data_IF_637467637178
#
_entry.id   IF_637467637178
#
_cell.length_a   1.000
_cell.length_b   1.000
_cell.length_c   1.000
_cell.angle_alpha   90.00
_cell.angle_beta   90.00
_cell.angle_gamma   90.00
#
_symmetry.space_group_name_H-M   'P 1'
#
loop_
_entity.id
_entity.type
_entity.pdbx_description
1 polymer ?
#
# COMPACT_ATOMS: atom_id res chain seq x y z
N UNK A 1 -31.41 -45.05 -26.60
CA UNK A 1 -30.45 -44.35 -27.70
C UNK A 1 -30.02 -43.20 -26.92
N UNK A 2 -28.20 -43.35 -26.70
CA UNK A 2 -27.57 -42.04 -26.16
C UNK A 2 -27.31 -40.95 -26.97
N UNK A 3 -27.92 -40.11 -26.77
CA UNK A 3 -27.48 -38.87 -27.12
C UNK A 3 -26.39 -38.11 -26.29
N UNK A 4 -25.45 -38.65 -26.92
CA UNK A 4 -23.96 -37.59 -26.58
C UNK A 4 -23.60 -36.63 -26.75
N UNK A 5 -23.81 -35.25 -26.10
CA UNK A 5 -24.04 -34.29 -26.70
C UNK A 5 -22.86 -33.79 -26.34
N UNK A 6 -22.12 -33.96 -27.26
CA UNK A 6 -20.83 -33.85 -27.45
C UNK A 6 -20.27 -32.15 -26.88
N UNK A 7 -21.34 -31.47 -27.66
CA UNK A 7 -21.25 -29.69 -27.13
C UNK A 7 -21.75 -29.03 -26.10
N UNK A 8 -22.59 -29.80 -25.14
CA UNK A 8 -22.94 -29.69 -23.89
C UNK A 8 -21.52 -29.91 -22.99
N UNK A 9 -21.44 -31.22 -23.08
CA UNK A 9 -19.96 -31.25 -22.40
C UNK A 9 -18.53 -30.44 -22.69
N UNK A 10 -18.31 -29.84 -24.11
CA UNK A 10 -17.60 -28.95 -24.47
C UNK A 10 -18.05 -27.41 -24.04
N UNK A 11 -19.21 -26.89 -23.80
CA UNK A 11 -19.89 -25.84 -23.01
C UNK A 11 -19.63 -25.26 -21.87
N UNK A 12 -19.83 -26.55 -21.13
CA UNK A 12 -19.79 -26.51 -19.59
C UNK A 12 -17.66 -26.77 -19.20
N UNK A 13 -16.97 -27.48 -19.84
CA UNK A 13 -15.56 -27.44 -19.91
C UNK A 13 -15.26 -26.04 -20.09
N UNK A 14 -15.58 -25.19 -21.36
CA UNK A 14 -15.50 -23.71 -21.54
C UNK A 14 -15.74 -22.86 -20.38
N UNK A 15 -16.46 -23.66 -19.66
CA UNK A 15 -17.07 -22.70 -18.91
C UNK A 15 -16.75 -22.44 -17.47
N UNK A 16 -16.10 -23.92 -16.85
CA UNK A 16 -15.52 -24.03 -16.09
C UNK A 16 -14.05 -23.50 -15.96
N UNK A 17 -13.14 -23.49 -16.85
CA UNK A 17 -12.07 -23.04 -17.73
C UNK A 17 -12.37 -21.54 -17.47
N UNK A 18 -13.25 -20.66 -17.41
CA UNK A 18 -13.27 -19.23 -17.58
C UNK A 18 -13.80 -18.79 -16.14
N UNK A 19 -14.55 -19.60 -15.48
CA UNK A 19 -14.27 -19.65 -13.86
C UNK A 19 -13.26 -19.39 -13.39
N UNK A 20 -12.88 -20.66 -13.59
CA UNK A 20 -11.50 -20.54 -12.79
C UNK A 20 -10.10 -19.17 -13.52
N UNK A 21 -10.32 -18.86 -14.52
CA UNK A 21 -9.49 -17.66 -14.78
C UNK A 21 -9.87 -16.14 -14.05
N UNK A 22 -11.09 -16.43 -14.17
CA UNK A 22 -11.82 -15.39 -12.73
C UNK A 22 -11.39 -15.30 -11.40
N UNK A 23 -10.81 -16.40 -10.65
CA UNK A 23 -10.79 -16.65 -10.09
C UNK A 23 -9.11 -15.88 -9.40
N UNK A 24 -8.84 -15.02 -10.37
CA UNK A 24 -7.65 -14.58 -10.07
C UNK A 24 -7.54 -13.51 -8.88
N UNK A 25 -8.13 -13.72 -7.24
CA UNK A 25 -7.76 -13.01 -6.39
C UNK A 25 -6.86 -12.37 -5.91
N UNK A 26 -6.36 -11.73 -6.72
CA UNK A 26 -5.13 -11.08 -6.33
C UNK A 26 -5.37 -10.53 -4.74
N UNK A 27 -4.63 -11.00 -3.76
CA UNK A 27 -4.31 -10.59 -2.34
C UNK A 27 -3.85 -9.54 -2.45
N UNK A 28 -4.41 -8.31 -3.21
CA UNK A 28 -4.59 -7.04 -2.55
C UNK A 28 -4.60 -6.51 -1.21
N UNK A 29 -3.69 -6.00 -0.85
CA UNK A 29 -3.84 -5.12 0.65
C UNK A 29 -4.98 -4.60 1.06
N UNK A 30 -5.80 -4.96 2.01
CA UNK A 30 -6.98 -4.09 2.76
C UNK A 30 -7.05 -2.64 2.51
N UNK A 31 -7.51 -1.93 1.49
CA UNK A 31 -7.52 -0.21 1.29
C UNK A 31 -9.12 -0.06 2.33
N UNK A 32 -7.99 1.33 2.87
CA UNK A 32 -9.25 1.99 3.60
C UNK A 32 -8.93 3.80 3.78
N UNK A 33 -10.02 4.18 4.08
CA UNK A 33 -10.07 5.65 3.45
C UNK A 33 -10.36 6.38 4.89
N UNK A 34 -9.49 7.58 5.07
CA UNK A 34 -9.76 8.48 6.03
C UNK A 34 -9.91 9.74 5.37
N UNK A 35 -11.53 10.02 5.44
CA UNK A 35 -12.30 11.44 4.99
C UNK A 35 -11.59 12.54 5.96
N UNK A 36 -11.51 12.11 7.24
CA UNK A 36 -11.48 13.59 8.19
C UNK A 36 -10.52 14.40 7.70
N UNK A 37 -10.74 16.03 8.15
CA UNK A 37 -10.29 16.99 7.85
C UNK A 37 -9.41 17.68 9.34
N UNK A 38 -10.17 17.51 10.05
CA UNK A 38 -9.31 17.70 11.44
C UNK A 38 -7.92 16.45 12.13
N UNK A 39 -6.99 17.55 12.05
CA UNK A 39 -6.09 17.21 13.12
C UNK A 39 -6.02 16.83 14.08
N UNK A 40 -6.12 15.42 15.19
CA UNK A 40 -5.57 15.25 16.32
C UNK A 40 -4.12 16.50 16.60
N UNK A 41 -4.23 16.69 17.77
CA UNK A 41 -3.06 17.42 18.73
C UNK A 41 -1.29 16.01 18.13
N UNK A 42 -1.60 15.13 18.12
CA UNK A 42 -0.26 14.02 17.23
C UNK A 42 -0.42 14.41 15.86
N UNK A 43 -1.10 14.50 15.37
CA UNK A 43 -1.61 14.39 13.84
C UNK A 43 -0.44 15.77 13.63
N UNK A 44 -0.49 16.94 14.10
CA UNK A 44 0.21 18.62 13.90
C UNK A 44 1.31 18.28 14.81
N UNK A 45 1.44 17.29 15.63
CA UNK A 45 3.42 17.04 15.92
C UNK A 45 3.93 16.69 15.17
N UNK A 46 3.46 15.46 14.73
CA UNK A 46 3.78 14.45 13.54
C UNK A 46 4.14 15.52 12.24
N UNK A 47 3.18 16.31 11.55
CA UNK A 47 3.34 16.82 10.63
C UNK A 47 4.47 18.34 10.90
N UNK A 48 4.21 18.84 11.75
CA UNK A 48 5.32 19.97 12.26
C UNK A 48 6.81 18.86 12.16
N UNK A 49 6.68 18.28 12.75
CA UNK A 49 8.24 17.75 12.82
C UNK A 49 8.55 17.29 11.85
N UNK A 50 8.01 16.82 10.56
CA UNK A 50 7.96 16.39 8.98
C UNK A 50 8.42 17.52 8.79
N UNK A 51 7.69 19.12 8.72
CA UNK A 51 7.94 20.02 7.55
C UNK A 51 9.02 20.70 8.44
N UNK A 52 9.91 20.80 9.63
CA UNK A 52 10.75 21.43 10.27
C UNK A 52 12.15 20.50 10.26
N UNK A 53 11.99 19.03 10.38
CA UNK A 53 13.00 18.00 9.74
C UNK A 53 13.51 17.19 8.76
N UNK A 54 12.56 17.38 8.18
CA UNK A 54 12.75 16.65 6.80
C UNK A 54 13.33 17.64 5.21
N UNK A 55 14.60 17.98 5.32
CA UNK A 55 15.03 19.01 3.93
C UNK A 55 14.01 19.07 3.28
N UNK A 56 13.53 20.26 3.05
CA UNK A 56 12.63 20.78 1.96
C UNK A 56 12.32 20.24 0.50
N UNK A 57 13.71 19.58 -0.07
CA UNK A 57 14.05 19.27 -1.23
C UNK A 57 13.14 17.69 -1.70
N UNK A 58 13.05 16.59 -0.13
CA UNK A 58 12.24 15.70 0.52
C UNK A 58 11.02 15.71 0.75
N UNK A 59 10.66 17.06 1.08
CA UNK A 59 9.34 17.55 1.34
C UNK A 59 8.31 17.15 0.07
N UNK A 60 7.02 16.73 0.33
CA UNK A 60 5.66 17.12 -0.92
C UNK A 60 5.52 18.28 -1.46
N UNK A 61 5.72 18.68 -2.59
CA UNK A 61 4.92 19.36 -2.92
C UNK A 61 3.12 19.35 -3.40
N UNK A 62 2.34 20.15 -3.70
CA UNK A 62 0.97 19.96 -4.03
C UNK A 62 0.57 18.46 -5.23
N UNK A 63 1.89 18.71 -6.36
CA UNK A 63 2.19 18.00 -7.41
C UNK A 63 2.29 16.87 -7.01
N UNK A 64 2.31 16.15 -5.55
CA UNK A 64 2.90 14.70 -5.01
C UNK A 64 1.93 14.32 -4.19
N UNK A 65 1.90 13.01 -3.78
CA UNK A 65 1.78 12.34 -3.07
C UNK A 65 2.74 12.20 -2.11
N UNK A 66 2.70 12.47 -0.44
CA UNK A 66 3.59 11.43 0.13
C UNK A 66 2.85 10.09 0.59
N UNK A 67 3.95 8.86 0.77
CA UNK A 67 3.80 7.86 0.41
C UNK A 67 4.68 7.17 2.13
N UNK A 68 3.98 6.89 3.06
CA UNK A 68 4.57 6.59 4.41
C UNK A 68 4.65 4.90 4.53
N UNK A 69 5.76 4.81 4.38
CA UNK A 69 5.78 2.75 4.33
C UNK A 69 6.52 2.65 6.43
N UNK A 70 5.35 2.05 6.69
CA UNK A 70 5.40 1.01 8.21
C UNK A 70 6.05 -0.03 8.10
N UNK A 71 7.39 0.11 8.81
CA UNK A 71 8.55 -1.34 9.09
C UNK A 71 7.91 -2.48 9.42
N UNK A 72 6.54 -2.39 10.39
CA UNK A 72 5.81 -3.62 10.41
C UNK A 72 5.58 -4.16 9.54
N UNK A 73 4.90 -3.68 8.64
CA UNK A 73 4.30 -4.53 7.59
C UNK A 73 5.58 -4.64 6.44
N UNK A 74 6.77 -4.67 6.42
CA UNK A 74 7.88 -5.27 6.17
C UNK A 74 9.12 -5.62 6.63
N UNK A 75 8.90 -5.99 8.02
CA UNK A 75 10.01 -6.86 8.63
C UNK A 75 11.11 -7.28 7.62
N UNK A 76 12.02 -7.41 8.17
CA UNK A 76 13.54 -7.76 7.07
C UNK A 76 13.07 -8.07 6.15
N UNK A 77 12.21 -7.05 5.17
CA UNK A 77 12.39 -7.11 3.55
C UNK A 77 12.50 -5.79 3.16
N UNK A 78 13.01 -6.15 1.80
CA UNK A 78 13.39 -5.57 0.67
C UNK A 78 11.84 -4.96 0.05
N UNK A 79 11.75 -3.65 0.26
CA UNK A 79 10.31 -2.76 -1.14
C UNK A 79 10.77 -2.32 -2.39
N UNK A 80 10.57 -2.60 -3.31
CA UNK A 80 10.70 -2.31 -4.54
C UNK A 80 9.26 -1.16 -5.16
N UNK A 81 10.14 0.35 -5.47
CA UNK A 81 8.78 1.34 -5.48
C UNK A 81 8.79 1.77 -7.09
N UNK A 82 8.14 1.78 -7.96
CA UNK A 82 8.10 1.46 -9.32
C UNK A 82 9.02 1.41 -10.29
N UNK A 83 9.64 -0.08 -9.69
CA UNK A 83 10.35 -0.60 -10.53
C UNK A 83 12.29 -0.01 -10.42
N UNK A 84 12.31 1.52 -9.35
CA UNK A 84 13.04 2.27 -9.24
C UNK A 84 13.80 2.35 -7.81
N UNK A 85 12.57 3.00 -7.26
CA UNK A 85 13.56 3.17 -5.72
C UNK A 85 13.45 1.79 -5.17
N UNK A 86 14.14 1.62 -4.18
CA UNK A 86 14.06 0.17 -3.06
C UNK A 86 14.40 0.47 -1.69
N UNK A 87 13.85 -0.01 -0.77
CA UNK A 87 13.75 0.51 0.55
C UNK A 87 14.37 -1.18 1.38
N UNK A 88 15.14 -0.95 2.35
CA UNK A 88 15.08 -2.38 2.72
C UNK A 88 15.03 -2.29 4.37
N UNK A 89 13.75 -2.75 5.05
CA UNK A 89 13.32 -2.76 6.62
C UNK A 89 14.12 -3.32 7.37
N UNK A 90 14.52 -3.21 8.96
CA UNK A 90 15.15 -4.22 9.64
C UNK A 90 14.21 -5.45 10.12
N UNK A 91 15.33 -6.29 10.18
CA UNK A 91 14.81 -7.74 10.71
C UNK A 91 14.17 -7.76 12.08
N UNK A 92 14.96 -6.32 13.01
CA UNK A 92 15.01 -6.55 14.60
C UNK A 92 14.35 -5.05 14.63
N UNK A 93 13.28 -5.14 15.59
CA UNK A 93 13.02 -3.68 16.05
C UNK A 93 13.76 -2.80 16.74
N UNK A 94 14.25 -1.96 17.02
CA UNK A 94 14.68 -0.74 16.99
C UNK A 94 14.31 -0.64 18.64
N UNK A 95 15.37 0.32 19.84
CA UNK A 95 15.11 0.40 21.31
C UNK A 95 13.52 0.65 21.98
N UNK A 96 13.01 1.31 20.72
CA UNK A 96 11.85 1.47 20.52
C UNK A 96 10.72 0.52 20.42
N UNK A 97 11.02 -0.31 20.06
CA UNK A 97 10.00 -1.74 19.79
C UNK A 97 9.69 -1.48 17.69
N UNK A 98 10.17 -0.26 17.75
CA UNK A 98 9.58 -0.02 15.92
C UNK A 98 10.53 -0.87 15.00
N UNK A 99 10.19 -1.09 14.10
CA UNK A 99 10.88 -1.67 12.87
C UNK A 99 11.15 -0.26 11.71
N UNK A 100 10.72 0.64 12.36
CA UNK A 100 11.06 2.06 11.70
C UNK A 100 9.83 2.47 10.70
N UNK A 101 9.83 3.43 10.26
CA UNK A 101 9.28 4.31 9.27
C UNK A 101 10.02 4.75 8.49
N UNK A 102 9.70 4.89 6.96
CA UNK A 102 10.41 6.12 6.08
C UNK A 102 8.90 6.43 4.76
N UNK A 103 9.15 8.07 4.27
CA UNK A 103 8.32 8.26 3.23
C UNK A 103 9.09 8.47 2.14
N UNK A 104 7.84 8.91 0.74
CA UNK A 104 8.60 9.03 0.03
C UNK A 104 7.49 9.50 -0.79
N UNK A 105 8.28 11.09 -1.26
CA UNK A 105 7.21 12.17 -2.22
C UNK A 105 6.66 11.00 -3.58
N UNK A 106 6.10 11.18 -4.46
CA UNK A 106 5.57 10.00 -5.49
C UNK A 106 4.79 11.41 -6.55
N UNK A 107 5.27 11.74 -7.51
CA UNK A 107 4.50 12.77 -8.45
C UNK A 107 3.51 11.78 -8.96
N UNK A 108 2.17 12.63 -8.98
CA UNK A 108 0.88 12.29 -8.69
C UNK A 108 0.72 12.15 -10.38
N UNK A 109 1.66 12.48 -11.71
CA UNK A 109 1.51 11.97 -12.61
C UNK A 109 1.54 10.54 -13.30
N UNK A 110 2.08 9.84 -12.34
CA UNK A 110 2.64 8.61 -12.68
C UNK A 110 0.75 7.76 -12.57
N UNK A 111 -0.28 8.08 -11.35
CA UNK A 111 -1.49 8.14 -11.38
C UNK A 111 -1.49 6.80 -10.57
N UNK A 112 -0.79 6.01 -10.17
CA UNK A 112 -0.62 4.56 -9.23
C UNK A 112 1.12 4.45 -8.75
N UNK A 113 1.35 3.82 -8.03
CA UNK A 113 2.23 3.16 -7.39
C UNK A 113 2.74 1.57 -7.76
N UNK A 114 3.59 0.74 -8.29
CA UNK A 114 3.75 -0.29 -8.58
C UNK A 114 4.93 -0.39 -7.52
N UNK A 115 4.59 -1.75 -6.52
CA UNK A 115 5.21 -1.65 -5.26
C UNK A 115 5.14 -3.39 -5.29
N UNK A 116 6.42 -3.73 -4.95
CA UNK A 116 7.06 -5.36 -4.78
C UNK A 116 7.23 -5.22 -3.53
N UNK A 117 7.19 -6.44 -3.37
CA UNK A 117 7.94 -7.04 -1.92
C UNK A 117 8.80 -7.97 -1.87
N UNK A 118 9.84 -8.06 -1.24
CA UNK A 118 10.69 -9.19 -1.48
C UNK A 118 9.93 -10.65 -0.73
N UNK A 119 9.94 -12.10 -1.48
CA UNK A 119 9.52 -13.14 -1.13
C UNK A 119 7.84 -12.85 -1.51
N UNK A 120 7.17 -11.89 -2.47
CA UNK A 120 5.89 -12.06 -2.87
C UNK A 120 6.11 -12.07 -4.29
N UNK A 121 5.40 -12.76 -4.76
CA UNK A 121 5.15 -12.88 -6.47
C UNK A 121 4.73 -11.48 -7.35
N UNK A 122 3.67 -10.86 -6.55
CA UNK A 122 2.13 -10.13 -7.09
C UNK A 122 2.97 -8.61 -6.57
N UNK A 123 2.97 -7.92 -7.71
CA UNK A 123 2.80 -6.46 -7.69
C UNK A 123 1.99 -6.17 -7.64
N UNK A 124 2.10 -4.98 -6.21
CA UNK A 124 0.53 -4.60 -5.48
C UNK A 124 0.60 -3.13 -6.58
N UNK A 125 -0.59 -2.97 -7.26
CA UNK A 125 -0.92 -1.80 -7.61
C UNK A 125 -2.21 -0.85 -6.48
N UNK A 126 -1.25 0.63 -6.64
CA UNK A 126 -1.60 1.15 -5.67
C UNK A 126 -2.39 2.73 -6.36
N UNK A 127 -3.51 2.94 -6.49
CA UNK A 127 -4.13 4.06 -7.80
C UNK A 127 -4.11 5.69 -6.68
N UNK A 128 -3.91 6.74 -7.37
CA UNK A 128 -3.49 7.54 -7.06
C UNK A 128 -5.36 8.03 -6.98
N UNK A 129 -5.74 8.90 -5.99
CA UNK A 129 -6.96 9.16 -5.74
C UNK A 129 -6.93 10.54 -5.19
N UNK A 130 -7.95 11.48 -6.39
CA UNK A 130 -7.74 12.99 -5.74
C UNK A 130 -7.47 13.65 -4.65
N UNK A 131 -8.97 13.28 -4.32
CA UNK A 131 -9.36 13.95 -2.77
C UNK A 131 -8.04 13.83 -1.81
N UNK A 132 -7.17 12.49 -1.87
CA UNK A 132 -5.98 12.59 -1.18
C UNK A 132 -4.78 12.71 -1.17
N UNK A 133 -3.91 13.28 0.36
CA UNK A 133 -2.32 13.38 -0.36
C UNK A 133 -1.86 13.16 0.03
N UNK A 134 -1.86 11.72 1.32
CA UNK A 134 -1.31 10.62 1.85
C UNK A 134 -1.53 9.35 1.64
N UNK A 135 -0.84 8.66 1.65
CA UNK A 135 -1.05 6.84 1.39
C UNK A 135 0.31 6.48 2.93
N UNK A 136 -0.56 5.70 3.16
CA UNK A 136 0.53 4.96 4.56
C UNK A 136 -0.03 3.54 4.25
N UNK A 137 1.17 2.74 4.29
CA UNK A 137 1.34 1.37 3.77
C UNK A 137 1.72 0.68 4.90
N UNK A 138 1.46 -0.40 5.54
CA UNK A 138 1.19 -0.23 7.00
C UNK A 138 0.47 -1.53 7.20
N UNK A 139 0.40 -1.68 8.48
CA UNK A 139 -0.09 -2.80 8.99
C UNK A 139 -1.65 -1.95 8.45
N UNK A 140 -2.80 -2.80 8.51
CA UNK A 140 -4.19 -2.35 8.89
C UNK A 140 -4.62 -2.08 9.86
N UNK A 141 -6.01 -1.44 10.04
CA UNK A 141 -6.35 -0.92 11.29
C UNK A 141 -6.71 -2.29 12.72
N UNK A 142 -6.49 -3.22 12.02
CA UNK A 142 -6.80 -4.61 13.12
C UNK A 142 -5.50 -5.16 13.44
N UNK A 143 -4.30 -4.50 12.97
CA UNK A 143 -3.33 -5.05 13.34
C UNK A 143 -3.03 -6.37 12.62
N UNK A 144 -3.69 -7.15 12.19
CA UNK A 144 -3.75 -8.44 11.44
C UNK A 144 -3.08 -8.73 10.33
N UNK A 145 -3.10 -7.67 9.56
CA UNK A 145 -2.71 -8.01 7.77
C UNK A 145 -2.09 -6.60 8.11
N UNK A 146 -1.43 -6.26 6.58
CA UNK A 146 -0.93 -5.37 5.90
C UNK A 146 -2.11 -4.88 4.90
N UNK A 147 -1.97 -3.06 5.16
CA UNK A 147 -3.33 -2.56 4.31
C UNK A 147 -2.52 -1.45 4.02
N UNK A 148 -3.88 -0.91 3.23
CA UNK A 148 -3.55 0.65 2.47
C UNK A 148 -4.04 1.74 3.19
N UNK A 149 -3.94 2.59 3.28
CA UNK A 149 -4.48 3.73 4.26
C UNK A 149 -4.53 5.24 3.38
N UNK A 150 -5.17 5.31 2.83
CA UNK A 150 -5.74 6.92 1.99
C UNK A 150 -5.65 7.73 2.93
N UNK A 151 -5.32 8.93 2.99
CA UNK A 151 -5.67 10.33 4.53
C UNK A 151 -5.85 11.43 3.18
N UNK A 152 -6.40 12.37 3.87
CA UNK A 152 -6.32 13.59 3.65
C UNK A 152 -5.50 14.75 4.61
N UNK A 153 -5.04 14.18 5.90
CA UNK A 153 -4.55 14.85 6.46
C UNK A 153 -3.00 13.48 6.78
N UNK A 154 -1.89 14.59 7.13
CA UNK A 154 -0.86 13.98 7.32
C UNK A 154 -1.48 12.39 8.80
N UNK A 155 -0.88 11.23 8.41
CA UNK A 155 -1.11 10.46 9.09
C UNK A 155 -0.14 10.21 10.25
N UNK A 156 -0.37 10.62 11.55
CA UNK A 156 0.17 9.86 12.86
C UNK A 156 0.79 8.23 12.77
N UNK A 157 2.03 8.45 12.69
CA UNK A 157 2.69 7.09 12.32
C UNK A 157 3.74 6.71 13.48
N UNK A 158 3.00 6.54 14.71
CA UNK A 158 3.40 5.71 15.95
C UNK A 158 3.29 4.69 15.85
N UNK A 159 4.70 3.94 15.71
CA UNK A 159 4.46 2.19 16.09
C UNK A 159 4.49 2.19 17.59
N UNK A 160 2.99 1.69 18.09
CA UNK A 160 2.91 1.17 19.29
C UNK A 160 2.69 -0.37 19.37
#
# INVERSE_FOLDING_TARGET
MKLHNKRFLHFFSFLTVFLFLYNCKSTVGEFYYNDRTEKTEYEKMDEETYLNDVPKQYQKTDKDILVIFNGEAFKGKKIVINNKDSITFKTEPGSSGCYGATSRKINKSLKKIKLSVEGKKDIIIIPFIEKYDYIEIGDAYDKTKWGIQYNKIFPSYSCM
#
